data_IF_914015376395
#
_entry.id   IF_914015376395
#
_cell.length_a   1.000
_cell.length_b   1.000
_cell.length_c   1.000
_cell.angle_alpha   90.00
_cell.angle_beta   90.00
_cell.angle_gamma   90.00
#
_symmetry.space_group_name_H-M   'P 1'
#
loop_
_entity.id
_entity.type
_entity.pdbx_description
1 polymer ?
#
# COMPACT_ATOMS: atom_id res chain seq x y z
N UNK A 1 29.84 5.14 24.51
CA UNK A 1 29.54 4.95 23.07
C UNK A 1 27.92 5.88 22.94
N UNK A 2 27.68 6.92 23.48
CA UNK A 2 26.80 7.84 22.97
C UNK A 2 27.42 9.31 22.34
N UNK A 3 28.79 9.24 22.21
CA UNK A 3 29.56 10.42 21.42
C UNK A 3 29.95 10.34 19.96
N UNK A 4 29.31 9.51 19.61
CA UNK A 4 30.02 9.21 18.44
C UNK A 4 28.69 9.50 17.18
N UNK A 5 27.92 9.26 17.66
CA UNK A 5 26.43 9.61 16.56
C UNK A 5 26.01 11.20 16.25
N UNK A 6 26.46 11.61 17.35
CA UNK A 6 25.99 13.42 17.79
C UNK A 6 27.07 14.49 16.67
N UNK A 7 28.34 13.70 16.23
CA UNK A 7 29.16 14.55 15.60
C UNK A 7 29.28 13.95 13.67
N UNK A 8 28.43 12.90 13.46
CA UNK A 8 27.77 12.56 11.91
C UNK A 8 26.87 13.37 11.25
N UNK A 9 25.83 14.21 12.19
CA UNK A 9 24.96 14.69 11.88
C UNK A 9 25.44 16.44 11.22
N UNK A 10 26.31 16.79 11.77
CA UNK A 10 27.11 18.16 11.61
C UNK A 10 27.88 18.13 10.33
N UNK A 11 28.49 17.46 9.21
CA UNK A 11 29.02 17.25 8.35
C UNK A 11 28.50 17.05 6.99
N UNK A 12 27.35 16.88 7.06
CA UNK A 12 26.83 17.21 5.45
C UNK A 12 25.86 17.82 5.03
N UNK A 13 26.24 19.46 5.09
CA UNK A 13 25.79 20.54 4.88
C UNK A 13 26.55 21.12 3.41
N UNK A 14 26.27 20.24 2.25
CA UNK A 14 27.17 21.52 1.27
C UNK A 14 26.41 20.88 -0.27
N UNK A 15 25.87 21.63 -0.82
CA UNK A 15 25.57 21.48 -2.16
C UNK A 15 25.22 20.39 -3.04
N UNK A 16 23.68 21.01 -3.43
CA UNK A 16 22.92 20.45 -4.69
C UNK A 16 21.98 21.21 -5.42
N UNK A 17 22.32 22.25 -6.12
CA UNK A 17 21.09 23.31 -6.50
C UNK A 17 21.01 21.89 -8.01
N UNK A 18 19.66 21.13 -8.01
CA UNK A 18 19.11 20.75 -9.18
C UNK A 18 17.93 21.49 -9.31
N UNK A 19 17.90 22.15 -11.14
CA UNK A 19 16.91 22.54 -11.67
C UNK A 19 15.34 21.60 -11.48
N UNK A 20 14.13 22.42 -11.20
CA UNK A 20 13.33 21.63 -11.28
C UNK A 20 12.97 21.27 -12.82
N UNK A 21 12.11 20.39 -11.96
CA UNK A 21 10.56 19.41 -12.96
C UNK A 21 9.72 19.17 -11.85
N UNK A 22 8.34 19.66 -11.86
CA UNK A 22 7.37 19.94 -11.18
C UNK A 22 6.55 18.80 -10.11
N UNK A 23 7.29 18.57 -9.25
CA UNK A 23 6.33 18.09 -8.51
C UNK A 23 5.16 18.16 -7.65
N UNK A 24 3.85 17.69 -7.95
CA UNK A 24 2.54 17.89 -7.41
C UNK A 24 2.53 17.93 -6.07
N UNK A 25 2.34 18.82 -5.16
CA UNK A 25 2.10 18.30 -3.86
C UNK A 25 1.16 18.85 -3.04
N UNK A 26 1.09 17.28 -2.37
CA UNK A 26 -0.44 17.22 -1.78
C UNK A 26 -0.42 18.22 -1.09
N UNK A 27 -1.73 18.77 -0.72
CA UNK A 27 -2.16 19.71 0.19
C UNK A 27 -1.51 21.26 0.64
N UNK A 28 -2.01 22.06 -0.56
CA UNK A 28 -1.83 23.37 -0.44
C UNK A 28 -3.52 24.29 -0.24
N UNK A 29 -3.16 24.59 1.28
CA UNK A 29 -3.91 25.26 1.88
C UNK A 29 -3.99 26.85 1.87
N UNK A 30 -4.47 27.67 1.00
CA UNK A 30 -4.83 29.07 1.29
C UNK A 30 -5.21 29.44 2.72
N UNK A 31 -4.43 29.60 3.31
CA UNK A 31 -5.54 31.35 4.41
C UNK A 31 -4.34 32.59 4.20
N UNK A 32 -5.62 33.50 4.31
CA UNK A 32 -5.65 35.09 3.87
C UNK A 32 -4.59 35.50 4.71
N UNK A 33 -3.66 35.31 4.52
CA UNK A 33 -2.36 35.98 5.20
C UNK A 33 -1.20 35.65 4.51
N UNK A 34 -0.74 36.44 3.16
CA UNK A 34 0.45 35.84 2.34
C UNK A 34 1.38 35.57 3.38
N UNK A 35 1.56 34.04 4.01
CA UNK A 35 2.72 33.51 4.61
C UNK A 35 4.09 34.13 4.00
N UNK A 36 5.01 34.37 4.69
CA UNK A 36 6.35 34.53 4.25
C UNK A 36 6.94 33.87 3.49
N UNK A 37 6.93 32.82 3.56
CA UNK A 37 7.55 31.06 3.55
C UNK A 37 6.48 30.28 3.33
N UNK A 38 6.06 29.00 2.45
CA UNK A 38 5.53 28.20 2.35
C UNK A 38 6.99 27.21 2.64
N UNK A 39 6.07 26.09 3.39
CA UNK A 39 6.53 24.42 3.77
C UNK A 39 5.76 23.33 3.11
N UNK A 40 6.29 22.29 2.29
CA UNK A 40 6.32 21.10 1.58
C UNK A 40 6.79 20.09 2.07
N UNK A 41 5.90 18.85 2.36
CA UNK A 41 6.85 17.86 2.29
C UNK A 41 7.05 17.23 1.14
N UNK A 42 8.49 16.94 0.83
CA UNK A 42 8.38 15.71 -0.59
C UNK A 42 7.92 14.46 -0.27
N UNK A 43 7.83 14.16 -1.88
CA UNK A 43 7.59 12.48 -1.72
C UNK A 43 8.61 11.64 -0.82
N UNK A 44 7.71 11.35 0.16
CA UNK A 44 8.10 10.03 0.92
C UNK A 44 7.36 8.56 0.80
N UNK A 45 8.08 7.45 1.27
CA UNK A 45 6.96 6.53 1.52
C UNK A 45 6.56 6.45 3.11
N UNK A 46 5.76 5.46 3.15
CA UNK A 46 4.67 5.98 4.33
C UNK A 46 4.57 4.99 5.37
N UNK A 47 4.96 3.87 4.97
CA UNK A 47 4.97 2.43 5.44
C UNK A 47 6.27 1.99 5.91
N UNK A 48 6.98 1.68 7.04
CA UNK A 48 7.98 1.26 7.51
C UNK A 48 7.97 -0.27 9.05
N UNK A 49 9.35 -0.54 8.66
CA UNK A 49 9.45 -1.57 9.60
C UNK A 49 9.78 -0.48 10.96
N UNK A 50 9.47 -1.45 12.17
CA UNK A 50 10.12 -1.21 13.36
C UNK A 50 11.64 -0.92 13.09
N UNK A 51 12.22 0.17 13.57
CA UNK A 51 13.25 0.49 14.02
C UNK A 51 14.40 0.83 12.13
N UNK A 52 13.40 1.37 11.50
CA UNK A 52 14.22 1.52 9.71
C UNK A 52 14.74 3.18 10.43
N UNK A 53 14.72 3.97 9.54
CA UNK A 53 14.53 5.22 8.91
C UNK A 53 14.19 5.99 7.83
N UNK A 54 12.74 6.83 8.34
CA UNK A 54 11.65 7.55 7.68
C UNK A 54 13.32 8.73 6.95
N UNK A 55 13.14 8.87 6.13
CA UNK A 55 13.57 9.91 5.02
C UNK A 55 12.91 10.23 4.08
N UNK A 56 12.85 11.75 4.13
CA UNK A 56 11.78 12.59 3.52
C UNK A 56 12.71 14.15 3.09
N UNK A 57 12.32 14.36 2.41
CA UNK A 57 13.05 16.05 1.77
C UNK A 57 11.86 16.88 2.24
N UNK A 58 12.12 17.89 3.17
CA UNK A 58 11.41 19.00 3.45
C UNK A 58 11.36 20.37 2.36
N UNK A 59 11.07 21.06 1.95
CA UNK A 59 11.02 22.33 0.56
C UNK A 59 10.32 23.29 1.76
N UNK A 60 11.64 24.02 1.90
CA UNK A 60 11.04 25.94 2.36
C UNK A 60 11.13 27.01 1.27
N UNK A 61 10.25 27.21 0.80
CA UNK A 61 10.57 28.46 -0.35
C UNK A 61 9.90 29.83 0.64
N UNK A 62 10.71 30.71 0.21
CA UNK A 62 10.24 31.87 0.74
C UNK A 62 9.60 32.70 -0.59
N UNK A 63 8.38 32.86 -0.25
CA UNK A 63 8.04 33.94 -1.13
C UNK A 63 7.22 35.49 -0.98
N UNK A 64 8.55 36.05 0.21
CA UNK A 64 8.52 36.96 0.11
C UNK A 64 9.98 38.11 -0.43
N UNK A 65 10.04 39.50 -0.71
CA UNK A 65 11.69 40.05 -1.59
C UNK A 65 12.51 40.13 -0.56
N UNK A 66 12.70 39.84 0.48
CA UNK A 66 13.36 39.75 2.00
C UNK A 66 13.93 38.70 1.92
N UNK A 67 15.06 38.77 2.58
CA UNK A 67 15.80 37.45 3.12
C UNK A 67 15.39 37.07 4.49
N UNK A 68 14.84 35.41 4.65
CA UNK A 68 14.09 35.35 5.97
C UNK A 68 15.17 34.36 6.92
N UNK A 69 15.31 34.31 8.39
CA UNK A 69 15.86 33.11 8.91
C UNK A 69 14.78 32.32 9.47
N UNK A 70 14.63 31.14 9.57
CA UNK A 70 13.45 30.76 10.04
C UNK A 70 14.17 29.78 11.09
N UNK A 71 13.73 29.21 12.09
CA UNK A 71 14.14 27.98 13.15
C UNK A 71 13.02 27.60 13.56
N UNK A 72 12.44 26.55 13.14
CA UNK A 72 11.77 25.58 13.00
C UNK A 72 12.24 23.99 14.23
N UNK A 73 11.16 23.74 15.25
CA UNK A 73 11.16 22.53 15.66
C UNK A 73 10.34 21.61 14.72
N UNK A 74 10.96 20.24 14.10
CA UNK A 74 10.47 19.26 13.75
C UNK A 74 10.26 17.83 14.84
N UNK A 75 8.97 18.21 14.84
CA UNK A 75 8.50 16.95 15.92
C UNK A 75 7.59 15.47 15.39
N UNK A 76 8.06 14.12 15.50
CA UNK A 76 7.25 13.08 15.52
C UNK A 76 5.96 12.72 17.14
N UNK A 77 5.14 12.90 16.72
CA UNK A 77 4.03 12.36 17.51
C UNK A 77 3.67 10.83 17.32
N UNK A 78 3.01 10.16 18.11
CA UNK A 78 2.14 8.97 17.96
C UNK A 78 1.00 9.24 17.76
N UNK A 79 -0.45 8.12 17.86
CA UNK A 79 -1.81 8.48 17.81
C UNK A 79 -2.28 9.03 18.93
N UNK A 80 -1.36 8.93 20.27
CA UNK A 80 -1.87 9.61 20.96
C UNK A 80 -1.65 11.33 21.47
N UNK A 81 -0.92 11.51 20.51
CA UNK A 81 0.14 12.72 20.85
C UNK A 81 1.23 13.03 21.62
N UNK A 82 1.88 11.96 21.86
CA UNK A 82 2.49 11.78 22.60
C UNK A 82 4.05 12.28 21.75
N UNK A 83 5.04 13.22 21.98
CA UNK A 83 6.63 12.87 21.39
C UNK A 83 7.19 12.31 21.53
N UNK A 84 7.14 11.37 20.21
CA UNK A 84 8.79 10.17 20.61
C UNK A 84 9.85 10.60 19.72
N UNK A 85 9.93 11.97 18.81
CA UNK A 85 11.23 12.51 18.67
C UNK A 85 11.09 14.37 18.30
N UNK A 86 12.36 14.74 18.13
CA UNK A 86 12.21 15.90 17.95
C UNK A 86 13.24 16.34 17.60
N UNK A 87 13.61 17.58 16.75
CA UNK A 87 15.19 18.56 16.55
C UNK A 87 14.82 19.85 15.48
N UNK A 88 15.63 20.78 15.80
CA UNK A 88 15.46 22.37 15.54
C UNK A 88 15.86 22.54 14.18
N UNK A 89 15.63 23.00 13.58
CA UNK A 89 16.00 23.53 12.37
C UNK A 89 15.95 24.94 12.40
N UNK A 90 17.45 25.11 11.81
CA UNK A 90 17.75 26.99 11.61
C UNK A 90 18.26 26.74 10.22
N UNK A 91 17.29 27.36 9.39
CA UNK A 91 18.28 28.05 7.93
C UNK A 91 17.98 29.26 7.59
N UNK A 92 18.59 30.01 6.16
CA UNK A 92 18.25 31.24 5.84
C UNK A 92 17.94 30.89 4.37
N UNK A 93 17.24 31.49 3.89
CA UNK A 93 16.09 32.16 2.78
C UNK A 93 16.46 32.81 1.98
N UNK A 94 17.02 32.97 0.92
CA UNK A 94 16.82 34.13 0.07
C UNK A 94 15.99 34.80 -0.40
N UNK A 95 15.44 36.26 -0.79
CA UNK A 95 14.90 36.40 -1.63
C UNK A 95 14.15 35.39 -2.66
N UNK A 96 12.61 35.40 -2.65
CA UNK A 96 12.06 33.85 -3.62
C UNK A 96 13.01 32.65 -3.98
N UNK A 97 13.65 32.40 -2.43
CA UNK A 97 14.70 30.91 -2.85
C UNK A 97 13.77 30.33 -2.19
N UNK A 98 14.58 28.84 -2.50
CA UNK A 98 13.74 27.65 -1.90
C UNK A 98 15.04 27.13 -1.49
N UNK A 99 14.55 25.75 -0.89
CA UNK A 99 15.95 25.12 -0.09
C UNK A 99 15.16 23.92 0.37
N UNK A 100 15.72 22.99 -0.19
CA UNK A 100 14.94 21.71 0.57
C UNK A 100 16.04 20.81 1.77
N UNK A 101 15.48 20.39 2.32
CA UNK A 101 16.52 20.14 3.97
C UNK A 101 16.07 18.21 3.55
N UNK A 102 17.26 17.30 3.39
CA UNK A 102 16.88 16.45 3.76
C UNK A 102 16.94 16.39 5.47
N UNK A 103 15.56 14.64 5.73
CA UNK A 103 15.67 14.74 6.51
C UNK A 103 15.55 13.53 7.40
N UNK A 104 16.46 12.57 8.09
CA UNK A 104 16.19 11.15 8.50
C UNK A 104 15.93 11.51 9.94
N UNK A 105 14.71 10.68 9.96
CA UNK A 105 14.31 10.38 11.64
C UNK A 105 14.04 8.67 12.19
N UNK A 106 14.79 8.30 13.07
CA UNK A 106 14.36 7.30 13.33
C UNK A 106 12.97 6.88 13.58
N UNK A 107 12.82 5.64 13.13
CA UNK A 107 11.11 4.89 13.11
C UNK A 107 11.38 4.49 14.89
N UNK A 108 10.07 4.60 15.15
CA UNK A 108 9.45 4.27 16.64
C UNK A 108 10.10 2.41 16.22
N UNK A 109 10.40 1.81 17.70
CA UNK A 109 10.45 0.18 17.64
C UNK A 109 8.89 -0.29 17.57
N UNK A 110 7.81 0.36 18.13
CA UNK A 110 6.87 -0.17 18.26
C UNK A 110 5.90 0.39 16.88
N UNK A 111 5.44 -0.57 16.73
CA UNK A 111 4.09 -0.51 15.64
C UNK A 111 2.86 0.66 15.82
N UNK A 112 2.24 1.33 14.81
CA UNK A 112 1.17 2.33 15.12
C UNK A 112 1.61 3.43 13.96
N UNK A 113 0.52 4.62 14.11
CA UNK A 113 0.37 5.59 13.46
C UNK A 113 1.11 6.58 13.90
N UNK A 114 2.35 7.42 13.43
CA UNK A 114 2.88 8.63 13.54
C UNK A 114 2.81 9.89 12.78
N UNK A 115 3.14 10.99 13.20
CA UNK A 115 2.98 12.48 12.29
C UNK A 115 4.13 12.85 12.84
N UNK A 116 4.92 13.49 11.74
CA UNK A 116 5.96 14.25 11.41
C UNK A 116 5.38 15.55 11.80
N UNK A 117 5.31 16.83 12.60
CA UNK A 117 5.16 18.12 12.33
C UNK A 117 6.21 19.26 12.19
N UNK A 118 5.66 20.28 11.58
CA UNK A 118 6.74 21.66 11.53
C UNK A 118 6.11 22.61 12.71
N UNK A 119 6.67 22.19 13.86
CA UNK A 119 5.98 23.48 14.64
C UNK A 119 5.58 24.82 14.46
N UNK A 120 4.49 25.32 14.76
CA UNK A 120 4.21 26.86 14.18
C UNK A 120 4.97 27.67 14.93
N UNK A 121 5.11 29.00 14.40
CA UNK A 121 4.69 30.27 14.87
C UNK A 121 3.03 30.71 15.83
N UNK A 122 3.37 31.40 16.25
CA UNK A 122 1.76 31.95 17.64
C UNK A 122 1.00 32.39 16.77
N UNK A 123 1.01 32.06 15.64
CA UNK A 123 -0.25 32.79 14.74
C UNK A 123 -0.89 31.71 13.99
N UNK A 124 -1.53 30.72 14.31
CA UNK A 124 -2.62 29.63 14.56
C UNK A 124 -3.24 28.95 13.18
N UNK A 125 -2.28 28.89 12.40
CA UNK A 125 -2.61 28.53 11.20
C UNK A 125 -2.03 26.85 11.24
N UNK A 126 -2.85 25.64 10.34
CA UNK A 126 -2.15 24.45 10.68
C UNK A 126 -0.93 24.69 10.20
N UNK A 127 -0.43 23.42 11.29
CA UNK A 127 1.04 22.84 11.15
C UNK A 127 1.01 22.15 9.39
N UNK A 128 2.18 22.01 8.82
CA UNK A 128 2.25 21.15 7.81
C UNK A 128 2.92 19.68 8.57
N UNK A 129 1.77 18.76 8.14
CA UNK A 129 2.25 17.38 8.88
C UNK A 129 2.66 16.31 7.57
N UNK A 130 3.01 14.92 8.02
CA UNK A 130 3.07 14.21 7.22
C UNK A 130 3.48 12.64 7.79
N UNK A 131 2.14 12.46 7.74
CA UNK A 131 1.74 10.87 8.14
C UNK A 131 2.16 9.93 7.66
N UNK A 132 2.82 8.72 8.86
CA UNK A 132 3.16 7.65 8.23
C UNK A 132 3.19 6.44 9.39
N UNK A 133 3.30 5.38 9.03
CA UNK A 133 2.76 3.91 10.06
C UNK A 133 4.11 3.12 9.89
N UNK A 134 4.25 2.58 11.21
CA UNK A 134 5.40 1.77 11.33
C UNK A 134 4.56 0.25 11.93
N UNK A 135 5.13 -0.80 10.93
CA UNK A 135 4.21 -2.15 10.93
C UNK A 135 5.39 -2.86 11.25
N UNK A 136 4.77 -4.23 11.68
CA UNK A 136 5.97 -5.32 11.82
C UNK A 136 4.33 -6.40 11.50
N UNK A 137 4.55 -6.56 10.33
CA UNK A 137 3.97 -8.02 9.97
C UNK A 137 3.65 -8.92 10.45
N UNK A 138 2.62 -9.86 10.93
CA UNK A 138 2.38 -10.89 11.94
C UNK A 138 1.81 -11.58 11.14
N UNK A 139 1.79 -12.78 11.47
CA UNK A 139 1.39 -14.42 10.70
C UNK A 139 0.27 -14.63 12.08
N UNK A 140 -1.12 -14.40 11.33
CA UNK A 140 -2.97 -14.90 12.79
C UNK A 140 -2.12 -16.46 12.75
N UNK A 141 -2.55 -16.72 13.99
CA UNK A 141 -2.65 -17.57 14.32
C UNK A 141 -3.71 -18.71 13.50
N UNK A 142 -4.57 -18.27 13.22
CA UNK A 142 -5.52 -19.39 12.31
C UNK A 142 -4.62 -19.37 11.01
N UNK A 143 -3.65 -18.54 10.61
CA UNK A 143 -2.78 -18.22 9.04
C UNK A 143 -1.95 -19.52 9.11
N UNK A 144 -1.39 -20.06 10.36
CA UNK A 144 -0.25 -21.13 10.87
C UNK A 144 -0.84 -22.59 10.12
N UNK A 145 -2.01 -22.70 10.49
CA UNK A 145 -3.08 -24.01 9.98
C UNK A 145 -3.24 -23.83 8.94
N UNK A 146 -3.17 -23.02 7.74
CA UNK A 146 -3.58 -23.17 6.54
C UNK A 146 -3.05 -23.41 5.73
N UNK A 147 -2.98 -24.28 4.77
CA UNK A 147 -2.22 -25.03 3.42
C UNK A 147 -3.08 -23.87 2.06
N UNK A 148 -1.69 -23.14 1.90
CA UNK A 148 -1.52 -22.68 0.80
C UNK A 148 -1.08 -22.93 -1.24
N UNK A 149 -1.49 -23.56 -2.26
CA UNK A 149 -1.12 -24.09 -2.76
C UNK A 149 -1.08 -22.38 -4.17
N UNK A 150 0.09 -22.46 -4.65
CA UNK A 150 0.68 -21.57 -5.76
C UNK A 150 1.71 -22.08 -6.94
N UNK A 151 1.40 -21.85 -8.43
CA UNK A 151 1.74 -22.67 -9.36
C UNK A 151 3.51 -22.61 -8.91
N UNK A 152 4.38 -23.11 -9.21
CA UNK A 152 6.09 -22.80 -9.35
C UNK A 152 6.09 -21.41 -10.12
N UNK A 153 4.92 -21.12 -11.86
CA UNK A 153 5.80 -19.91 -12.35
C UNK A 153 5.04 -19.01 -11.62
N UNK A 154 4.74 -18.73 -10.29
CA UNK A 154 4.69 -17.82 -9.14
C UNK A 154 5.54 -17.42 -8.56
N UNK A 155 7.01 -17.50 -9.05
CA UNK A 155 8.67 -17.07 -7.74
C UNK A 155 7.91 -16.22 -7.01
N UNK A 156 7.66 -14.96 -7.11
CA UNK A 156 7.40 -14.51 -5.96
C UNK A 156 6.46 -14.38 -5.18
N UNK A 157 5.25 -15.44 -5.56
CA UNK A 157 4.58 -15.65 -4.33
C UNK A 157 5.18 -17.13 -3.67
N UNK A 158 5.93 -17.90 -4.25
CA UNK A 158 6.68 -19.12 -3.47
C UNK A 158 7.39 -18.81 -2.79
N UNK A 159 8.19 -17.60 -3.17
CA UNK A 159 8.87 -16.93 -1.69
C UNK A 159 8.77 -15.77 -0.70
N UNK A 160 7.13 -15.55 -1.47
CA UNK A 160 6.57 -15.05 0.20
C UNK A 160 5.92 -16.13 1.31
N UNK A 161 5.49 -16.94 0.34
CA UNK A 161 4.79 -17.73 1.06
C UNK A 161 6.32 -18.67 2.30
N UNK A 162 7.20 -19.06 1.67
CA UNK A 162 8.16 -19.75 2.22
C UNK A 162 8.94 -18.66 3.05
N UNK A 163 8.73 -17.50 2.85
CA UNK A 163 9.46 -16.97 3.85
C UNK A 163 8.53 -16.62 5.07
N UNK A 164 7.42 -16.91 5.04
CA UNK A 164 6.73 -16.39 5.79
C UNK A 164 5.94 -18.23 6.88
N UNK A 165 7.29 -19.09 6.55
CA UNK A 165 6.27 -20.29 6.65
C UNK A 165 4.97 -21.00 6.87
N UNK A 166 4.18 -20.82 5.56
CA UNK A 166 3.37 -20.85 5.16
C UNK A 166 3.28 -22.18 4.12
N UNK A 167 2.54 -23.02 4.83
CA UNK A 167 3.22 -24.53 3.93
C UNK A 167 2.28 -24.37 3.21
N UNK A 168 3.16 -24.79 1.87
CA UNK A 168 2.71 -25.02 0.34
C UNK A 168 2.56 -26.94 -0.20
N UNK A 169 1.44 -26.94 0.26
CA UNK A 169 1.14 -28.79 -0.29
C UNK A 169 0.86 -28.78 -1.88
N UNK A 170 1.15 -29.71 -2.25
CA UNK A 170 0.15 -30.41 -3.61
C UNK A 170 -1.05 -29.38 -3.84
N UNK A 171 -1.68 -29.40 -4.55
CA UNK A 171 -2.98 -29.24 -4.74
C UNK A 171 -3.95 -29.98 -4.27
N UNK A 172 -3.50 -31.38 -4.10
CA UNK A 172 -4.28 -32.19 -3.51
C UNK A 172 -4.68 -32.06 -2.31
N UNK A 173 -3.83 -31.15 -1.25
CA UNK A 173 -4.09 -31.64 0.11
C UNK A 173 -4.24 -30.01 0.50
N UNK A 174 -4.28 -28.93 -0.42
CA UNK A 174 -4.54 -27.17 0.03
C UNK A 174 -5.71 -26.64 0.62
N UNK A 175 -6.20 -25.55 0.83
CA UNK A 175 -7.09 -25.04 1.37
C UNK A 175 -7.59 -23.91 0.33
N UNK A 176 -6.41 -23.54 0.24
CA UNK A 176 -6.53 -22.14 -0.93
C UNK A 176 -5.54 -22.17 -2.05
N UNK A 177 -5.63 -21.64 -3.55
CA UNK A 177 -4.95 -21.50 -4.23
C UNK A 177 -5.16 -20.15 -4.40
N UNK A 178 -3.90 -19.60 -4.28
CA UNK A 178 -3.20 -18.43 -4.58
C UNK A 178 -2.49 -18.03 -6.13
N UNK A 179 -3.25 -17.33 -6.56
CA UNK A 179 -2.64 -16.77 -7.81
C UNK A 179 -2.47 -15.37 -8.43
N UNK A 180 -1.19 -15.24 -8.77
CA UNK A 180 -0.84 -13.93 -9.02
C UNK A 180 -1.18 -13.15 -10.70
N UNK A 181 -0.48 -12.14 -10.71
CA UNK A 181 -0.51 -11.85 -12.05
C UNK A 181 -0.40 -12.45 -13.78
N UNK A 182 1.13 -13.19 -12.91
CA UNK A 182 1.13 -14.33 -13.90
C UNK A 182 -0.11 -15.23 -14.35
N UNK A 183 -0.41 -15.57 -13.12
CA UNK A 183 -1.43 -16.95 -13.31
C UNK A 183 -2.87 -16.42 -14.13
N UNK A 184 -3.11 -14.94 -13.28
CA UNK A 184 -4.18 -14.86 -13.98
C UNK A 184 -4.03 -14.19 -15.66
N UNK A 185 -2.87 -13.47 -16.09
CA UNK A 185 -2.98 -13.34 -17.48
C UNK A 185 -2.80 -14.80 -18.58
N UNK A 186 -2.10 -15.67 -17.82
CA UNK A 186 -2.84 -17.15 -18.01
C UNK A 186 -3.81 -17.27 -18.33
N UNK A 187 -4.71 -17.08 -17.48
CA UNK A 187 -5.77 -17.70 -17.89
C UNK A 187 -7.02 -16.89 -18.19
N UNK A 188 -6.58 -15.48 -18.43
CA UNK A 188 -7.23 -15.11 -19.58
C UNK A 188 -6.79 -15.33 -20.81
N UNK A 189 -5.76 -15.58 -20.82
CA UNK A 189 -5.68 -16.27 -22.19
C UNK A 189 -5.98 -17.88 -23.03
N UNK A 190 -6.83 -18.08 -22.00
CA UNK A 190 -7.06 -19.61 -22.18
C UNK A 190 -6.51 -20.94 -21.74
N UNK A 191 -5.18 -20.88 -21.18
CA UNK A 191 -3.83 -21.41 -20.77
C UNK A 191 -4.61 -22.45 -19.86
N UNK A 192 -4.58 -24.13 -20.33
CA UNK A 192 -5.30 -25.01 -19.74
C UNK A 192 -4.87 -25.66 -18.82
N UNK A 193 -3.94 -25.20 -18.38
CA UNK A 193 -2.86 -25.64 -17.16
C UNK A 193 -3.60 -24.88 -16.05
N UNK A 194 -3.78 -23.47 -16.26
CA UNK A 194 -3.70 -22.81 -15.19
C UNK A 194 -5.55 -22.39 -15.25
N UNK A 195 -6.30 -22.90 -16.30
CA UNK A 195 -7.81 -23.24 -16.10
C UNK A 195 -8.34 -24.50 -15.28
N UNK A 196 -7.54 -25.83 -15.36
CA UNK A 196 -8.14 -27.02 -14.91
C UNK A 196 -7.33 -27.13 -13.80
N UNK A 197 -6.30 -26.03 -13.16
CA UNK A 197 -5.80 -26.05 -12.05
C UNK A 197 -7.02 -25.06 -11.24
N UNK A 198 -7.42 -24.38 -11.42
CA UNK A 198 -8.79 -23.53 -11.05
C UNK A 198 -10.08 -24.93 -10.49
N UNK A 199 -10.34 -25.02 -11.59
CA UNK A 199 -11.46 -26.12 -12.01
C UNK A 199 -10.95 -27.05 -10.69
N UNK A 200 -9.97 -27.37 -10.69
CA UNK A 200 -9.85 -28.73 -9.49
C UNK A 200 -9.96 -28.11 -8.23
N UNK A 201 -9.16 -27.14 -8.15
CA UNK A 201 -8.95 -26.43 -6.76
C UNK A 201 -10.81 -26.45 -6.16
N UNK A 202 -11.86 -25.63 -7.20
CA UNK A 202 -13.31 -25.39 -6.80
C UNK A 202 -13.72 -26.71 -6.82
N UNK A 203 -13.54 -27.78 -7.37
CA UNK A 203 -14.13 -29.42 -7.52
C UNK A 203 -13.87 -29.58 -5.92
N UNK A 204 -12.55 -29.27 -5.35
CA UNK A 204 -12.56 -29.71 -3.90
C UNK A 204 -12.54 -28.85 -3.00
N UNK A 205 -13.72 -27.68 -3.05
CA UNK A 205 -13.92 -26.82 -1.98
C UNK A 205 -12.85 -26.06 -1.60
N UNK A 206 -11.62 -25.52 -2.35
CA UNK A 206 -10.65 -24.26 -2.15
C UNK A 206 -11.10 -23.36 -2.48
N UNK A 207 -10.30 -22.10 -1.72
CA UNK A 207 -10.96 -20.82 -1.94
C UNK A 207 -9.89 -20.61 -2.67
N UNK A 208 -10.43 -19.92 -4.08
CA UNK A 208 -9.12 -19.39 -5.24
C UNK A 208 -9.22 -17.99 -4.94
N UNK A 209 -7.53 -17.43 -4.71
CA UNK A 209 -7.13 -16.21 -4.68
C UNK A 209 -6.93 -15.36 -5.94
N UNK A 210 -7.28 -14.95 -6.74
CA UNK A 210 -6.45 -14.27 -7.61
C UNK A 210 -6.08 -12.93 -7.05
N UNK A 211 -4.78 -12.28 -6.86
CA UNK A 211 -4.26 -11.13 -6.22
C UNK A 211 -3.36 -10.14 -7.70
N UNK A 212 -3.36 -9.41 -7.30
CA UNK A 212 -2.60 -8.18 -8.75
C UNK A 212 -3.75 -8.55 -9.81
N UNK A 213 -5.25 -8.75 -9.81
CA UNK A 213 -6.17 -8.99 -10.86
C UNK A 213 -6.72 -7.31 -11.24
N UNK A 214 -6.84 -7.52 -12.90
CA UNK A 214 -6.83 -6.23 -13.67
C UNK A 214 -6.94 -7.01 -15.02
N UNK A 215 -7.18 -5.69 -16.04
CA UNK A 215 -7.14 -6.01 -17.43
C UNK A 215 -5.66 -6.26 -18.03
N UNK A 216 -5.60 -7.36 -18.74
CA UNK A 216 -4.88 -8.22 -19.78
C UNK A 216 -5.15 -7.81 -21.44
N UNK A 217 -3.94 -6.79 -21.63
CA UNK A 217 -3.60 -6.77 -23.09
C UNK A 217 -3.64 -4.90 -22.85
N UNK A 218 -3.29 -4.87 -24.97
CA UNK A 218 -3.24 -3.39 -25.06
C UNK A 218 -4.61 -2.87 -24.97
N UNK A 219 -5.85 -3.58 -24.91
CA UNK A 219 -7.35 -2.91 -25.30
C UNK A 219 -7.91 -2.38 -24.28
N UNK A 220 -7.28 -0.82 -24.34
CA UNK A 220 -7.28 0.54 -23.42
C UNK A 220 -9.04 0.60 -23.70
N UNK A 221 -9.86 0.23 -24.49
CA UNK A 221 -10.65 0.93 -24.90
C UNK A 221 -12.06 -0.21 -25.44
N UNK A 222 -11.73 -1.41 -25.06
CA UNK A 222 -13.07 -2.58 -25.49
C UNK A 222 -13.15 -3.41 -23.90
N UNK A 223 -14.33 -2.97 -23.86
CA UNK A 223 -14.84 -3.99 -22.30
C UNK A 223 -14.72 -5.26 -22.48
N UNK A 224 -13.98 -5.81 -22.60
CA UNK A 224 -13.54 -7.40 -22.61
C UNK A 224 -13.91 -8.00 -21.53
N UNK A 225 -14.82 -8.72 -22.33
CA UNK A 225 -16.00 -9.72 -20.81
C UNK A 225 -14.76 -10.74 -21.02
N UNK A 226 -14.43 -11.23 -19.72
CA UNK A 226 -13.87 -12.21 -19.38
C UNK A 226 -14.79 -13.15 -18.38
N UNK A 227 -14.63 -14.42 -19.15
CA UNK A 227 -15.52 -15.58 -18.38
C UNK A 227 -14.94 -16.02 -17.13
N UNK A 228 -15.10 -16.09 -16.59
CA UNK A 228 -14.97 -16.82 -14.94
C UNK A 228 -15.60 -18.29 -14.63
N UNK A 229 -15.32 -19.04 -13.91
CA UNK A 229 -15.93 -19.89 -13.20
C UNK A 229 -17.40 -19.88 -12.51
N UNK A 230 -18.39 -20.62 -12.39
CA UNK A 230 -19.32 -20.64 -12.16
C UNK A 230 -20.37 -19.45 -12.93
N UNK A 231 -20.79 -20.02 -14.14
CA UNK A 231 -21.13 -18.83 -15.23
C UNK A 231 -21.40 -17.11 -15.56
N UNK A 232 -20.22 -16.86 -14.45
CA UNK A 232 -20.04 -15.48 -14.50
C UNK A 232 -19.01 -15.03 -15.24
N UNK A 233 -19.60 -13.60 -15.68
CA UNK A 233 -17.84 -12.59 -16.39
C UNK A 233 -17.85 -11.55 -15.81
N UNK A 234 -16.82 -11.14 -15.72
CA UNK A 234 -16.36 -9.54 -15.25
C UNK A 234 -15.32 -8.64 -16.79
N UNK A 235 -15.86 -7.61 -16.42
CA UNK A 235 -15.55 -6.41 -17.55
C UNK A 235 -15.28 -5.39 -16.48
N UNK A 236 -13.85 -4.87 -17.44
CA UNK A 236 -13.03 -4.01 -16.81
C UNK A 236 -13.69 -2.71 -17.22
N UNK A 237 -14.31 -1.71 -16.18
CA UNK A 237 -14.58 -0.38 -17.17
C UNK A 237 -13.04 0.92 -16.84
N UNK A 238 -13.18 1.44 -17.59
CA UNK A 238 -11.51 2.58 -16.80
C UNK A 238 -12.41 3.66 -16.24
N UNK A 239 -11.66 3.87 -15.39
CA UNK A 239 -12.16 4.72 -14.58
C UNK A 239 -11.54 5.79 -14.46
N UNK A 240 -11.47 7.38 -14.34
CA UNK A 240 -10.68 8.47 -14.28
C UNK A 240 -9.56 8.61 -13.72
N UNK A 241 -9.35 7.82 -12.46
CA UNK A 241 -7.82 7.84 -11.86
C UNK A 241 -7.89 6.50 -11.08
N UNK A 242 -6.47 6.05 -10.89
CA UNK A 242 -6.09 5.20 -9.81
C UNK A 242 -6.15 5.37 -8.57
N UNK A 243 -6.93 4.88 -7.32
CA UNK A 243 -6.52 5.19 -6.39
C UNK A 243 -5.58 5.00 -5.06
N UNK A 244 -5.18 6.07 -4.43
CA UNK A 244 -3.73 5.65 -3.14
C UNK A 244 -4.72 4.61 -1.82
N UNK A 245 -5.80 4.90 -1.80
CA UNK A 245 -6.33 4.02 -0.75
C UNK A 245 -7.84 3.29 -0.84
N UNK A 246 -8.01 2.36 0.02
CA UNK A 246 -9.20 1.86 -0.18
C UNK A 246 -9.79 1.46 1.25
N UNK A 247 -10.99 1.08 1.59
CA UNK A 247 -11.85 0.81 2.96
C UNK A 247 -11.86 -0.26 2.70
N UNK A 248 -11.76 -1.27 3.69
CA UNK A 248 -12.49 -2.81 4.15
C UNK A 248 -13.14 -2.23 4.98
N UNK A 249 -14.09 -3.08 4.76
CA UNK A 249 -15.83 -3.33 5.40
C UNK A 249 -15.15 -3.85 6.82
N UNK A 250 -16.39 -3.39 8.04
CA UNK A 250 -15.43 -3.43 9.26
C UNK A 250 -15.92 -4.88 9.70
N UNK A 251 -16.82 -5.69 9.06
CA UNK A 251 -17.38 -7.07 9.37
C UNK A 251 -16.36 -7.99 9.09
N UNK A 252 -15.63 -8.02 8.75
CA UNK A 252 -14.21 -8.75 8.55
C UNK A 252 -12.74 -8.84 9.42
N UNK A 253 -13.10 -9.34 10.63
CA UNK A 253 -12.09 -9.08 11.54
C UNK A 253 -10.97 -9.21 11.12
N UNK A 254 -10.72 -10.94 10.56
CA UNK A 254 -9.62 -11.12 9.58
C UNK A 254 -8.85 -10.69 8.94
N UNK A 255 -9.39 -9.45 7.77
CA UNK A 255 -8.97 -8.68 7.14
C UNK A 255 -8.31 -7.38 7.56
N UNK A 256 -8.52 -6.68 9.04
CA UNK A 256 -7.99 -6.06 9.54
C UNK A 256 -7.39 -6.56 11.17
N UNK A 257 -6.79 -7.57 10.66
CA UNK A 257 -5.83 -8.21 12.23
C UNK A 257 -4.45 -7.71 11.85
N UNK A 258 -4.18 -7.22 12.96
CA UNK A 258 -2.91 -6.31 13.43
C UNK A 258 -2.88 -5.03 12.48
N UNK A 259 -3.96 -4.43 11.91
CA UNK A 259 -3.53 -2.92 11.41
C UNK A 259 -5.04 -2.39 11.54
N UNK A 260 -5.04 -1.41 11.48
CA UNK A 260 -6.05 -0.30 11.55
C UNK A 260 -6.74 0.26 10.07
N UNK A 261 -7.63 0.72 10.06
CA UNK A 261 -7.94 1.29 8.42
C UNK A 261 -7.00 2.81 8.06
N UNK A 262 -6.88 3.61 8.95
CA UNK A 262 -5.41 4.59 9.05
C UNK A 262 -4.20 4.43 8.35
N UNK A 263 -3.95 3.17 8.78
CA UNK A 263 -2.70 2.42 8.16
C UNK A 263 -2.65 1.62 6.47
N UNK A 264 -3.74 1.67 6.24
CA UNK A 264 -4.15 1.21 4.79
C UNK A 264 -4.49 2.43 3.65
N UNK A 265 -4.10 3.59 4.17
CA UNK A 265 -4.22 4.78 3.21
C UNK A 265 -3.40 5.21 2.41
N UNK A 266 -1.99 4.61 2.89
CA UNK A 266 -0.77 5.44 1.99
C UNK A 266 -0.13 3.49 2.07
N UNK A 267 0.40 3.06 0.61
CA UNK A 267 1.09 2.32 0.39
C UNK A 267 2.34 2.75 -0.28
N UNK A 268 3.46 2.22 -0.10
CA UNK A 268 4.88 2.12 -0.34
C UNK A 268 4.56 1.77 -1.99
N UNK A 269 5.54 2.58 -2.97
CA UNK A 269 5.94 2.52 -4.26
C UNK A 269 4.58 2.82 -5.14
N UNK A 270 4.94 2.89 -6.17
CA UNK A 270 3.80 3.02 -7.68
C UNK A 270 3.05 4.46 -7.35
N UNK A 271 3.85 5.15 -6.60
CA UNK A 271 3.20 6.66 -6.55
C UNK A 271 2.31 6.70 -5.24
N UNK A 272 2.61 5.60 -4.23
CA UNK A 272 1.13 5.17 -3.35
C UNK A 272 -0.17 4.68 -4.17
N UNK A 273 -0.30 4.25 -5.72
CA UNK A 273 -1.41 3.77 -5.92
C UNK A 273 -1.51 2.32 -5.57
N UNK A 274 -2.63 2.18 -4.64
CA UNK A 274 -2.94 0.57 -4.46
C UNK A 274 -4.42 0.22 -4.92
N UNK A 275 -5.24 0.47 -5.67
CA UNK A 275 -6.09 0.32 -6.59
C UNK A 275 -5.78 0.99 -8.08
N UNK A 276 -5.73 0.18 -9.14
CA UNK A 276 -5.92 0.51 -10.65
C UNK A 276 -7.07 1.32 -10.73
N UNK A 277 -6.76 1.81 -11.69
CA UNK A 277 -8.08 3.15 -12.36
C UNK A 277 -9.23 1.99 -13.45
N UNK A 278 -9.86 1.04 -12.69
CA UNK A 278 -10.58 0.20 -13.37
C UNK A 278 -11.46 -0.34 -12.05
N UNK A 279 -13.31 0.08 -12.80
CA UNK A 279 -14.16 -0.26 -11.80
C UNK A 279 -14.25 -2.01 -12.46
N UNK A 280 -15.35 -2.87 -11.69
CA UNK A 280 -15.35 -4.26 -11.97
C UNK A 280 -16.62 -3.96 -12.36
N UNK A 281 -17.71 -4.10 -13.32
CA UNK A 281 -18.74 -4.85 -13.44
C UNK A 281 -19.27 -6.18 -14.25
N UNK A 282 -19.66 -7.17 -13.34
CA UNK A 282 -20.00 -8.66 -13.32
C UNK A 282 -21.39 -8.71 -13.86
N UNK A 283 -21.02 -10.31 -14.62
CA UNK A 283 -22.78 -10.54 -15.15
C UNK A 283 -22.68 -12.07 -14.68
N UNK A 284 -23.84 -12.47 -14.37
CA UNK A 284 -24.13 -13.76 -14.11
C UNK A 284 -25.52 -14.01 -13.15
N UNK A 285 -25.73 -15.23 -12.92
CA UNK A 285 -27.34 -14.86 -12.11
C UNK A 285 -26.94 -16.45 -11.61
N UNK A 286 -25.95 -16.65 -11.16
CA UNK A 286 -25.86 -18.32 -10.32
C UNK A 286 -24.91 -18.15 -9.05
N UNK A 287 -24.46 -16.64 -8.99
CA UNK A 287 -23.49 -16.40 -7.95
C UNK A 287 -23.69 -15.01 -7.15
N UNK A 288 -23.62 -15.25 -5.81
CA UNK A 288 -23.52 -14.11 -5.00
C UNK A 288 -22.38 -13.14 -5.05
N UNK A 289 -22.62 -12.03 -5.14
CA UNK A 289 -20.92 -11.15 -5.09
C UNK A 289 -20.80 -10.29 -4.11
N UNK A 290 -19.72 -10.49 -3.09
CA UNK A 290 -19.69 -9.91 -1.84
C UNK A 290 -18.39 -8.97 -2.41
N UNK A 291 -18.60 -7.57 -1.88
CA UNK A 291 -17.87 -6.13 -1.83
C UNK A 291 -17.29 -6.25 -0.47
N UNK A 292 -15.53 -6.76 -0.14
CA UNK A 292 -14.96 -6.60 1.35
C UNK A 292 -14.60 -5.59 1.32
N UNK A 293 -14.07 -4.66 0.04
CA UNK A 293 -13.33 -3.34 -0.04
C UNK A 293 -14.29 -2.68 -0.75
N UNK A 294 -14.04 -0.86 -0.65
CA UNK A 294 -14.27 -0.12 -1.41
C UNK A 294 -12.87 1.19 -1.72
N UNK A 295 -13.20 1.75 -2.81
CA UNK A 295 -11.81 2.39 -3.62
C UNK A 295 -12.83 3.67 -3.97
N UNK A 296 -12.12 5.04 -3.56
CA UNK A 296 -12.59 6.32 -3.99
C UNK A 296 -13.93 6.96 -3.71
N UNK A 297 -14.81 7.85 -4.43
CA UNK A 297 -15.88 7.97 -4.26
C UNK A 297 -17.01 6.73 -5.25
N UNK A 298 -16.37 6.13 -6.05
CA UNK A 298 -17.09 5.02 -7.02
C UNK A 298 -17.74 4.05 -5.82
N UNK A 299 -19.04 4.37 -6.01
CA UNK A 299 -19.42 2.98 -4.93
C UNK A 299 -19.61 2.02 -5.46
N UNK A 300 -19.00 1.63 -6.64
CA UNK A 300 -19.02 0.18 -7.99
C UNK A 300 -17.83 0.09 -8.10
N UNK A 301 -16.65 1.03 -7.33
CA UNK A 301 -15.14 0.36 -6.92
C UNK A 301 -14.81 -0.32 -5.88
N UNK A 302 -14.77 -1.71 -6.48
CA UNK A 302 -14.76 -2.76 -5.33
C UNK A 302 -13.10 -3.39 -5.50
N UNK A 303 -12.75 -2.99 -4.60
CA UNK A 303 -11.04 -3.46 -4.81
C UNK A 303 -10.72 -4.68 -4.69
N UNK A 304 -11.88 -5.49 -3.77
CA UNK A 304 -11.64 -7.13 -3.36
C UNK A 304 -13.00 -7.44 -3.63
N UNK A 305 -13.58 -8.36 -3.88
CA UNK A 305 -14.78 -9.10 -3.84
C UNK A 305 -14.43 -10.77 -3.74
N UNK A 306 -15.75 -11.12 -3.57
CA UNK A 306 -15.94 -12.52 -3.39
C UNK A 306 -16.78 -12.88 -4.15
N UNK A 307 -16.46 -14.48 -4.88
CA UNK A 307 -17.45 -15.04 -5.63
C UNK A 307 -18.05 -16.03 -4.75
N UNK A 308 -19.27 -15.91 -4.54
CA UNK A 308 -19.84 -17.75 -3.88
C UNK A 308 -20.98 -17.98 -5.33
N UNK A 309 -20.67 -19.26 -5.35
CA UNK A 309 -22.01 -19.71 -6.08
C UNK A 309 -22.99 -20.52 -5.15
N UNK A 310 -24.20 -20.18 -6.04
CA UNK A 310 -25.78 -20.99 -5.31
C UNK A 310 -25.90 -22.32 -5.14
N UNK A 311 -24.34 -22.89 -6.36
CA UNK A 311 -24.39 -24.26 -6.09
C UNK A 311 -23.26 -24.47 -5.93
N UNK A 312 -22.74 -25.49 -5.48
CA UNK A 312 -21.61 -25.79 -5.30
C UNK A 312 -20.32 -25.37 -3.71
N UNK A 313 -19.37 -25.33 -3.54
CA UNK A 313 -18.36 -25.19 -1.96
C UNK A 313 -17.22 -24.63 -2.11
N UNK A 314 -16.62 -24.23 -3.95
CA UNK A 314 -15.57 -23.63 -3.69
C UNK A 314 -16.01 -21.95 -3.86
N UNK A 315 -14.85 -21.20 -3.57
CA UNK A 315 -15.18 -19.59 -3.56
C UNK A 315 -13.96 -19.35 -4.37
N UNK A 316 -13.94 -18.04 -4.98
CA UNK A 316 -13.73 -16.83 -5.61
C UNK A 316 -13.01 -15.60 -5.02
N UNK A 317 -12.19 -15.32 -5.04
CA UNK A 317 -11.81 -14.17 -4.84
C UNK A 317 -10.57 -13.29 -5.22
N UNK A 318 -11.40 -12.31 -6.10
CA UNK A 318 -10.80 -11.07 -6.77
C UNK A 318 -10.21 -10.16 -6.32
N UNK A 319 -8.53 -10.01 -6.11
CA UNK A 319 -8.12 -8.50 -5.19
C UNK A 319 -7.41 -7.63 -6.72
N UNK A 320 -7.60 -6.48 -7.24
CA UNK A 320 -7.28 -5.70 -7.83
C UNK A 320 -6.51 -4.71 -6.82
N UNK A 321 -6.32 -5.03 -6.06
CA UNK A 321 -5.04 -4.13 -4.71
C UNK A 321 -4.16 -4.72 -5.09
N UNK A 322 -2.96 -3.92 -5.52
CA UNK A 322 -1.35 -4.33 -6.21
C UNK A 322 -0.11 -4.37 -4.89
N UNK A 323 -0.20 -5.61 -5.19
CA UNK A 323 0.72 -6.41 -4.27
C UNK A 323 1.83 -7.30 -4.82
N UNK A 324 1.86 -6.24 -6.42
CA UNK A 324 3.07 -6.86 -6.92
C UNK A 324 4.05 -6.29 -6.72
N UNK A 325 5.33 -6.82 -6.36
CA UNK A 325 6.67 -6.70 -6.19
C UNK A 325 6.57 -5.65 -4.49
N UNK A 326 5.49 -5.54 -3.61
CA UNK A 326 5.50 -4.86 -2.38
C UNK A 326 5.96 -5.99 -1.23
N UNK A 327 5.81 -7.11 -1.51
CA UNK A 327 5.60 -8.42 -0.56
C UNK A 327 7.07 -8.69 -0.65
N UNK A 328 8.25 -8.44 -1.60
CA UNK A 328 9.31 -8.57 -1.17
C UNK A 328 10.84 -7.49 -0.83
N UNK A 329 11.31 -7.93 0.62
CA UNK A 329 12.29 -7.10 1.32
C UNK A 329 13.61 -6.39 0.27
N UNK A 330 14.26 -6.79 -0.85
CA UNK A 330 15.03 -6.88 -1.60
C UNK A 330 14.53 -6.10 -2.32
N UNK A 331 13.36 -5.66 -2.80
CA UNK A 331 13.07 -3.97 -3.73
C UNK A 331 13.13 -3.33 -2.62
N UNK A 332 14.13 -2.19 -2.70
CA UNK A 332 14.52 -1.18 -1.86
C UNK A 332 13.87 -0.23 -2.78
N UNK A 333 13.46 1.01 -1.54
CA UNK A 333 12.68 2.52 -2.02
C UNK A 333 13.72 3.29 -2.64
N UNK A 334 13.28 3.36 -4.11
CA UNK A 334 14.34 4.45 -4.58
C UNK A 334 13.78 6.10 -5.09
N UNK A 335 14.31 6.85 -4.39
CA UNK A 335 13.75 8.31 -3.67
C UNK A 335 13.03 8.83 -5.50
N UNK A 336 14.53 8.73 -5.97
CA UNK A 336 14.15 9.18 -7.22
C UNK A 336 13.45 8.92 -8.13
N UNK A 337 12.70 7.63 -7.86
CA UNK A 337 11.64 6.90 -8.79
C UNK A 337 10.69 6.83 -8.58
N UNK A 338 9.90 6.94 -7.55
CA UNK A 338 8.60 6.88 -6.76
C UNK A 338 7.73 6.11 -7.30
N UNK A 339 7.33 6.06 -8.52
CA UNK A 339 7.16 4.99 -9.41
C UNK A 339 7.06 3.86 -9.42
N UNK A 340 8.70 3.62 -9.00
CA UNK A 340 8.75 2.21 -9.21
C UNK A 340 8.61 1.04 -7.97
N UNK A 341 8.21 0.11 -7.79
CA UNK A 341 7.98 -0.55 -6.90
C UNK A 341 8.58 -0.84 -5.35
N UNK A 342 8.01 -0.81 -4.67
CA UNK A 342 9.01 -1.07 -3.22
C UNK A 342 8.22 -1.80 -2.21
N UNK A 343 9.08 -2.51 -1.11
CA UNK A 343 8.97 -3.10 -0.58
C UNK A 343 7.58 -2.43 0.73
N UNK A 344 6.24 -3.12 1.16
CA UNK A 344 5.39 -2.47 1.73
C UNK A 344 4.73 -3.39 3.10
N UNK A 345 5.19 -2.89 4.36
CA UNK A 345 4.82 -3.93 5.41
C UNK A 345 3.45 -3.93 5.53
N UNK A 346 2.37 -3.12 4.92
CA UNK A 346 0.99 -3.07 4.96
C UNK A 346 0.32 -3.87 3.96
N UNK A 347 1.41 -3.96 2.77
CA UNK A 347 1.07 -5.06 1.64
C UNK A 347 1.38 -6.34 2.04
N UNK A 348 2.43 -7.06 2.69
CA UNK A 348 2.49 -7.78 3.25
C UNK A 348 1.58 -8.18 4.41
N UNK A 349 1.05 -7.24 5.35
CA UNK A 349 0.10 -7.90 6.30
C UNK A 349 -1.27 -8.24 5.73
N UNK A 350 -1.96 -7.06 4.59
CA UNK A 350 -2.95 -7.35 3.68
C UNK A 350 -3.17 -8.75 3.62
N UNK A 351 -2.20 -9.45 2.42
CA UNK A 351 -1.89 -10.42 2.28
C UNK A 351 -2.12 -11.49 3.21
N UNK A 352 -1.46 -11.24 4.31
CA UNK A 352 -1.50 -12.69 5.13
C UNK A 352 -3.10 -12.46 5.76
N UNK A 353 -3.55 -11.57 5.72
CA UNK A 353 -4.42 -11.30 6.39
C UNK A 353 -6.05 -11.79 5.32
N UNK A 354 -5.83 -11.69 4.07
CA UNK A 354 -6.60 -12.18 2.74
C UNK A 354 -6.12 -13.38 2.66
N UNK A 355 -5.44 -14.32 3.10
CA UNK A 355 -5.46 -15.38 2.97
C UNK A 355 -5.98 -16.40 4.30
N UNK A 356 -5.72 -15.44 5.07
CA UNK A 356 -6.72 -15.96 6.67
C UNK A 356 -7.48 -15.68 6.55
N UNK A 357 -8.52 -15.02 6.11
CA UNK A 357 -9.97 -14.35 5.84
C UNK A 357 -10.86 -15.42 5.31
N UNK A 358 -10.50 -16.39 3.76
CA UNK A 358 -10.44 -16.99 2.82
C UNK A 358 -11.06 -18.60 3.33
N UNK A 359 -10.64 -18.77 4.66
CA UNK A 359 -10.84 -20.04 5.01
C UNK A 359 -11.65 -20.34 6.26
N UNK A 360 -12.89 -20.94 5.36
CA UNK A 360 -13.86 -21.10 6.77
C UNK A 360 -13.47 -21.59 8.21
N UNK A 361 -14.15 -21.30 9.16
CA UNK A 361 -13.98 -22.04 10.53
C UNK A 361 -14.20 -23.85 10.59
N UNK A 362 -15.02 -24.57 9.44
CA UNK A 362 -15.37 -25.74 9.59
C UNK A 362 -14.06 -26.76 8.94
N UNK A 363 -13.40 -25.72 8.31
CA UNK A 363 -12.14 -26.39 7.64
C UNK A 363 -11.14 -26.64 8.62
N UNK A 364 -10.88 -25.59 9.28
CA UNK A 364 -9.61 -25.67 10.40
C UNK A 364 -9.57 -26.60 11.61
N UNK A 365 -11.00 -27.05 11.89
CA UNK A 365 -11.14 -28.50 12.34
C UNK A 365 -10.49 -29.48 11.97
#
# INVERSE_FOLDING_TARGET
MVSLISRIVLLMIIFAAFTGRGIRAAGSFNSGDEKKYQVTFGESYHNYLPGSLLSIGIVFKNNSADSLKIRRELRVTDSDGVKVWNTVINLGLRPSGSVTIPLMVPVSKSSGAFTLTIAEEANGAPAPSFLFSVIQPKKSPRLSKILVHTPDSEVGLNKFLKSWDIKAPTISWGQVLLLGKKSWTQYVAGDKEITQLVDRALKREMSVIFIDFGPVGKTENTLKKISLPFDVSVSFIKAKAPEQSFVLKSDYKELTFDFSSSQMQHWNGYLGVTVPAYDLMFDGKDVKINAYATAGENPYRFPLVELIPKHGKGKIYLSQIITEKRLDESVKPQRSHPELPAYDPVAVQFLLNLISATVGDNLLK
#
